data_IF_716780878660
#
_entry.id   IF_716780878660
#
_cell.length_a   1.000
_cell.length_b   1.000
_cell.length_c   1.000
_cell.angle_alpha   90.00
_cell.angle_beta   90.00
_cell.angle_gamma   90.00
#
_symmetry.space_group_name_H-M   'P 1'
#
loop_
_entity.id
_entity.type
_entity.pdbx_description
1 polymer ?
#
# COMPACT_ATOMS: atom_id res chain seq x y z
N UNK A 1 3.43 31.95 5.98
CA UNK A 1 4.83 31.64 6.20
C UNK A 1 5.57 31.49 5.01
N UNK A 2 6.77 31.73 5.14
CA UNK A 2 7.57 31.93 3.74
C UNK A 2 8.15 30.77 4.30
N UNK A 3 8.23 29.61 3.46
CA UNK A 3 9.13 28.54 3.23
C UNK A 3 10.59 28.59 3.40
N UNK A 4 11.72 28.62 4.01
CA UNK A 4 13.02 29.10 4.41
C UNK A 4 13.81 27.17 4.16
N UNK A 5 13.15 26.25 3.69
CA UNK A 5 14.03 25.16 3.28
C UNK A 5 13.90 24.86 1.79
N UNK A 6 14.73 24.14 1.60
CA UNK A 6 14.70 23.55 -0.25
C UNK A 6 13.44 22.61 -0.72
N UNK A 7 12.88 21.62 0.64
CA UNK A 7 12.32 20.65 0.92
C UNK A 7 10.75 21.41 1.02
N UNK A 8 9.55 20.64 0.07
CA UNK A 8 8.26 21.23 0.66
C UNK A 8 7.54 20.49 1.87
N UNK A 9 7.82 20.35 2.85
CA UNK A 9 7.57 19.72 3.80
C UNK A 9 5.53 19.48 4.00
N UNK A 10 4.90 20.54 3.17
CA UNK A 10 3.79 20.53 3.09
C UNK A 10 2.65 19.74 2.65
N UNK A 11 3.80 19.11 0.84
CA UNK A 11 3.11 18.64 -0.35
C UNK A 11 1.89 17.76 0.61
N UNK A 12 0.48 17.92 0.60
CA UNK A 12 -0.32 17.08 1.02
C UNK A 12 -0.72 16.34 -0.50
N UNK A 13 -0.12 15.18 -0.23
CA UNK A 13 -0.31 14.45 -1.50
C UNK A 13 -1.75 14.49 -2.05
N UNK A 14 -1.73 14.37 -3.40
CA UNK A 14 -3.02 14.65 -3.97
C UNK A 14 -3.98 13.61 -4.23
N UNK A 15 -4.48 12.94 -3.80
CA UNK A 15 -5.43 11.62 -3.26
C UNK A 15 -6.07 12.06 -5.31
N UNK A 16 -5.34 10.97 -5.98
CA UNK A 16 -5.48 10.95 -7.32
C UNK A 16 -6.78 9.85 -7.28
N UNK A 17 -7.91 10.44 -7.28
CA UNK A 17 -9.08 9.27 -7.65
C UNK A 17 -9.30 9.40 -8.94
N UNK A 18 -9.32 7.48 -8.79
CA UNK A 18 -9.30 7.02 -10.19
C UNK A 18 -10.80 6.94 -10.73
N UNK A 19 -10.73 7.26 -12.32
CA UNK A 19 -11.39 7.77 -13.17
C UNK A 19 -12.99 6.61 -13.04
N UNK A 20 -13.89 7.94 -12.53
CA UNK A 20 -15.27 7.31 -12.55
C UNK A 20 -15.89 6.33 -13.70
N UNK A 21 -15.45 6.06 -14.97
CA UNK A 21 -15.33 5.32 -16.16
C UNK A 21 -14.93 3.72 -15.47
N UNK A 22 -13.83 3.88 -14.85
CA UNK A 22 -13.27 2.57 -14.59
C UNK A 22 -13.86 2.01 -13.38
N UNK A 23 -14.43 2.78 -12.60
CA UNK A 23 -14.73 2.47 -11.10
C UNK A 23 -16.54 1.86 -11.73
N UNK A 24 -17.01 2.06 -12.40
CA UNK A 24 -18.32 1.94 -13.30
C UNK A 24 -17.68 0.05 -13.75
N UNK A 25 -16.79 0.40 -14.68
CA UNK A 25 -17.04 -1.16 -14.92
C UNK A 25 -16.29 -2.43 -14.30
N UNK A 26 -15.16 -1.77 -13.09
CA UNK A 26 -15.08 -2.65 -12.06
C UNK A 26 -16.50 -3.45 -10.94
N UNK A 27 -17.44 -2.30 -11.20
CA UNK A 27 -18.66 -2.63 -10.04
C UNK A 27 -19.56 -3.83 -10.98
N UNK A 28 -19.62 -2.92 -12.65
CA UNK A 28 -20.41 -4.10 -13.19
C UNK A 28 -19.58 -5.33 -13.55
N UNK A 29 -18.58 -5.36 -13.74
CA UNK A 29 -17.57 -6.70 -13.83
C UNK A 29 -17.71 -7.04 -12.37
N UNK A 30 -17.77 -6.72 -11.09
CA UNK A 30 -17.69 -7.70 -9.89
C UNK A 30 -19.39 -7.89 -10.00
N UNK A 31 -20.27 -7.41 -10.00
CA UNK A 31 -21.46 -8.17 -9.80
C UNK A 31 -21.61 -9.04 -11.16
N UNK A 32 -21.48 -8.93 -12.16
CA UNK A 32 -21.26 -9.94 -13.03
C UNK A 32 -21.49 -11.10 -12.84
N UNK A 33 -19.78 -11.41 -12.51
CA UNK A 33 -19.02 -12.34 -11.89
C UNK A 33 -19.80 -13.03 -10.44
N UNK A 34 -20.55 -11.95 -9.37
CA UNK A 34 -21.75 -13.14 -8.74
C UNK A 34 -23.09 -13.38 -9.01
N UNK A 35 -23.06 -12.42 -10.25
CA UNK A 35 -24.25 -13.23 -11.05
C UNK A 35 -24.11 -14.64 -11.66
N UNK A 36 -23.03 -14.39 -12.15
CA UNK A 36 -22.52 -15.84 -12.91
C UNK A 36 -22.01 -16.91 -11.81
N UNK A 37 -21.49 -16.47 -11.07
CA UNK A 37 -21.14 -17.50 -9.82
C UNK A 37 -23.06 -18.34 -8.96
N UNK A 38 -23.71 -17.09 -8.72
CA UNK A 38 -24.77 -17.27 -8.47
C UNK A 38 -25.95 -18.60 -9.15
N UNK A 39 -25.79 -18.10 -10.45
CA UNK A 39 -26.60 -19.16 -11.33
C UNK A 39 -26.05 -20.24 -11.77
N UNK A 40 -24.23 -20.64 -11.60
CA UNK A 40 -23.84 -21.62 -11.08
C UNK A 40 -23.98 -22.43 -10.30
N UNK A 41 -24.42 -22.13 -8.82
CA UNK A 41 -24.17 -22.48 -8.18
C UNK A 41 -25.51 -22.76 -7.31
N UNK A 42 -26.37 -22.19 -7.91
CA UNK A 42 -28.23 -22.37 -7.25
C UNK A 42 -29.23 -22.16 -8.68
N UNK A 43 -28.61 -22.27 -9.73
CA UNK A 43 -29.82 -22.56 -11.03
C UNK A 43 -30.70 -21.48 -11.19
N UNK A 44 -30.50 -20.69 -10.61
CA UNK A 44 -31.65 -19.49 -10.15
C UNK A 44 -30.97 -18.39 -10.74
N UNK A 45 -30.81 -17.26 -11.76
CA UNK A 45 -31.11 -15.49 -11.73
C UNK A 45 -31.53 -14.76 -10.29
N UNK A 46 -30.07 -14.51 -9.76
CA UNK A 46 -31.40 -13.06 -9.18
C UNK A 46 -31.16 -12.00 -9.66
N UNK A 47 -32.47 -12.00 -10.21
CA UNK A 47 -33.10 -10.79 -11.36
C UNK A 47 -32.29 -9.55 -10.89
N UNK A 48 -32.17 -9.18 -9.94
CA UNK A 48 -31.58 -8.33 -8.71
C UNK A 48 -30.19 -7.85 -8.79
N UNK A 49 -29.46 -8.82 -9.21
CA UNK A 49 -27.82 -8.82 -9.44
C UNK A 49 -27.46 -8.27 -10.92
N UNK A 50 -28.21 -8.74 -11.73
CA UNK A 50 -27.83 -8.78 -13.12
C UNK A 50 -28.45 -7.34 -13.31
N UNK A 51 -29.73 -7.09 -13.31
CA UNK A 51 -30.52 -5.50 -13.22
C UNK A 51 -29.08 -4.43 -12.91
N UNK A 52 -28.82 -4.86 -11.31
CA UNK A 52 -27.86 -3.66 -11.09
C UNK A 52 -26.65 -3.71 -11.71
N UNK A 53 -26.00 -4.36 -12.32
CA UNK A 53 -24.79 -4.81 -13.28
C UNK A 53 -25.19 -4.43 -14.12
N UNK A 54 -26.21 -4.18 -15.01
CA UNK A 54 -26.84 -3.50 -16.63
C UNK A 54 -26.86 -2.03 -16.09
N UNK A 55 -27.42 -1.25 -14.90
CA UNK A 55 -27.34 -0.51 -14.43
C UNK A 55 -26.29 0.64 -14.21
N UNK A 56 -25.31 -0.24 -13.80
CA UNK A 56 -23.84 0.37 -13.58
C UNK A 56 -23.23 -0.12 -14.77
N UNK A 57 -22.87 -0.50 -15.78
CA UNK A 57 -22.16 -0.43 -17.23
C UNK A 57 -23.26 0.44 -17.88
N UNK A 58 -24.40 0.56 -17.90
CA UNK A 58 -25.33 1.91 -19.00
C UNK A 58 -24.98 3.30 -17.83
N UNK A 59 -24.87 3.14 -17.13
CA UNK A 59 -24.05 4.62 -16.32
C UNK A 59 -22.76 5.00 -16.31
N UNK A 60 -21.91 3.85 -16.84
CA UNK A 60 -20.34 3.90 -16.98
C UNK A 60 -20.49 4.34 -18.67
N UNK A 61 -21.44 3.94 -19.56
CA UNK A 61 -21.12 4.50 -20.80
C UNK A 61 -21.84 5.97 -20.82
N UNK A 62 -23.26 6.22 -20.56
CA UNK A 62 -24.05 7.48 -20.49
C UNK A 62 -23.42 8.68 -19.93
N UNK A 63 -23.08 8.58 -18.87
CA UNK A 63 -23.25 9.40 -17.46
C UNK A 63 -22.13 9.13 -16.48
N UNK A 64 -21.03 8.72 -16.71
CA UNK A 64 -20.20 8.29 -15.64
C UNK A 64 -20.05 9.52 -14.64
N UNK A 65 -20.15 10.95 -14.62
CA UNK A 65 -19.96 12.02 -14.00
C UNK A 65 -21.00 11.35 -12.70
N UNK A 66 -22.15 11.23 -13.06
CA UNK A 66 -23.29 10.39 -12.05
C UNK A 66 -22.98 9.73 -10.79
N UNK A 67 -21.57 8.71 -11.46
CA UNK A 67 -21.35 7.92 -10.04
C UNK A 67 -20.37 8.41 -10.01
N UNK A 68 -19.71 9.51 -9.56
CA UNK A 68 -18.41 10.43 -9.43
C UNK A 68 -18.58 10.44 -7.59
N UNK A 69 -19.55 10.58 -6.91
CA UNK A 69 -19.88 10.80 -5.36
C UNK A 69 -19.77 9.39 -4.51
N UNK A 70 -20.15 8.34 -5.64
CA UNK A 70 -20.24 6.99 -5.21
C UNK A 70 -18.64 6.63 -5.30
N UNK A 71 -18.04 6.66 -6.43
CA UNK A 71 -16.79 6.44 -6.75
C UNK A 71 -16.03 7.49 -5.81
N UNK A 72 -16.14 8.55 -5.31
CA UNK A 72 -15.88 8.99 -3.98
C UNK A 72 -15.33 8.52 -2.54
N UNK A 73 -16.35 8.09 -2.29
CA UNK A 73 -17.30 7.39 -1.06
C UNK A 73 -16.73 6.22 -1.09
N UNK A 74 -16.54 5.54 -2.39
CA UNK A 74 -15.80 4.00 -2.04
C UNK A 74 -13.94 3.96 -2.37
N UNK A 75 -13.48 5.42 -2.70
CA UNK A 75 -12.19 5.47 -2.17
C UNK A 75 -12.03 5.97 -1.08
N UNK A 76 -12.56 6.69 -0.23
CA UNK A 76 -12.89 6.68 1.15
C UNK A 76 -12.99 5.51 2.15
N UNK A 77 -13.63 4.56 2.04
CA UNK A 77 -13.94 3.31 2.29
C UNK A 77 -12.87 2.58 1.93
N UNK A 78 -11.99 2.75 0.84
CA UNK A 78 -10.70 2.01 0.16
C UNK A 78 -9.82 2.64 1.45
N UNK A 79 -9.48 3.83 1.33
CA UNK A 79 -8.33 4.24 2.61
C UNK A 79 -8.27 4.23 4.06
N UNK A 80 -9.80 3.91 4.53
CA UNK A 80 -10.32 3.60 5.69
C UNK A 80 -9.90 2.26 5.93
N UNK A 81 -10.02 1.28 5.33
CA UNK A 81 -9.79 0.24 5.20
C UNK A 81 -8.65 -0.41 5.25
N UNK A 82 -7.74 0.47 4.36
CA UNK A 82 -6.09 0.44 3.94
C UNK A 82 -5.44 0.85 6.00
N UNK A 83 -5.95 1.76 6.32
CA UNK A 83 -5.62 2.28 7.32
C UNK A 83 -5.53 1.03 8.53
N UNK A 84 -6.64 0.02 8.45
CA UNK A 84 -6.84 -0.81 8.97
C UNK A 84 -6.07 -2.04 8.96
N UNK A 85 -6.31 -2.40 7.66
CA UNK A 85 -5.05 -3.35 7.00
C UNK A 85 -3.64 -3.27 6.68
N UNK A 86 -3.32 -1.92 6.78
CA UNK A 86 -1.98 -1.86 6.67
C UNK A 86 -0.85 -2.06 8.21
N UNK A 87 -1.19 -2.14 9.05
CA UNK A 87 -1.28 -2.19 10.54
C UNK A 87 -1.07 -3.78 11.04
N UNK A 88 -2.08 -4.24 10.39
CA UNK A 88 -2.30 -5.55 10.59
C UNK A 88 -1.08 -6.65 9.54
N UNK A 89 -1.51 -5.93 7.87
CA UNK A 89 -0.51 -6.95 7.64
C UNK A 89 0.86 -6.69 8.07
N UNK A 90 1.71 -5.46 8.68
CA UNK A 90 2.68 -4.84 9.07
C UNK A 90 3.61 -6.00 10.56
N UNK A 91 1.78 -6.27 11.33
CA UNK A 91 2.18 -6.91 12.37
C UNK A 91 2.89 -7.79 11.91
N UNK A 92 1.31 -8.42 11.14
CA UNK A 92 1.86 -10.30 10.69
C UNK A 92 3.13 -10.40 9.91
N UNK A 93 3.99 -9.43 9.75
CA UNK A 93 5.19 -9.64 8.89
C UNK A 93 6.35 -9.34 10.14
N UNK A 94 6.02 -8.11 11.06
CA UNK A 94 6.57 -8.37 12.18
C UNK A 94 7.04 -9.49 13.19
N UNK A 95 5.68 -9.84 13.43
CA UNK A 95 5.40 -11.09 14.54
C UNK A 95 5.90 -12.59 13.52
N UNK A 96 5.59 -12.97 12.36
CA UNK A 96 5.66 -13.97 11.69
C UNK A 96 7.16 -14.22 10.84
N UNK A 97 7.85 -12.91 10.81
CA UNK A 97 9.22 -13.04 9.98
C UNK A 97 10.23 -12.46 10.16
N UNK A 98 9.72 -11.27 10.64
CA UNK A 98 10.48 -10.09 11.84
C UNK A 98 11.51 -11.34 13.10
N UNK A 99 10.55 -10.88 14.02
CA UNK A 99 10.70 -11.55 15.28
C UNK A 99 11.10 -12.68 14.85
N UNK A 100 10.55 -13.78 14.73
CA UNK A 100 11.32 -15.14 15.09
C UNK A 100 12.64 -14.91 14.10
N UNK A 101 12.76 -14.33 13.05
CA UNK A 101 14.20 -14.37 12.67
C UNK A 101 15.20 -13.52 13.84
N UNK A 102 14.45 -13.01 14.45
CA UNK A 102 16.18 -11.59 15.53
C UNK A 102 15.61 -12.64 16.52
N UNK A 103 15.00 -13.73 16.87
CA UNK A 103 14.94 -14.09 17.95
C UNK A 103 15.98 -15.71 17.59
N UNK A 104 15.72 -15.86 16.41
CA UNK A 104 16.49 -17.07 16.60
C UNK A 104 18.15 -16.57 16.39
N UNK A 105 18.19 -15.20 15.48
CA UNK A 105 19.77 -14.58 15.44
C UNK A 105 20.38 -14.79 17.00
N UNK A 106 19.29 -14.05 17.84
CA UNK A 106 19.77 -13.73 19.15
C UNK A 106 20.05 -15.04 20.32
N UNK A 107 19.45 -16.58 20.00
CA UNK A 107 19.78 -17.90 19.84
C UNK A 107 20.68 -18.60 19.89
N UNK A 108 21.72 -18.13 18.52
CA UNK A 108 22.63 -18.24 17.58
C UNK A 108 23.77 -17.37 18.18
N UNK A 109 23.21 -16.63 19.26
CA UNK A 109 24.66 -15.24 19.37
C UNK A 109 24.95 -14.28 18.52
N UNK A 110 24.61 -14.07 17.23
CA UNK A 110 24.65 -13.35 16.16
C UNK A 110 23.77 -11.73 16.87
N UNK A 111 24.95 -10.69 17.32
CA UNK A 111 24.41 -9.01 17.63
C UNK A 111 24.79 -8.64 16.33
N UNK A 112 23.94 -8.98 14.94
CA UNK A 112 23.99 -7.70 13.85
C UNK A 112 24.47 -6.06 14.40
N UNK A 113 23.60 -6.16 15.43
CA UNK A 113 23.53 -4.24 15.79
C UNK A 113 24.87 -4.05 16.83
N UNK A 114 25.66 -4.81 16.85
CA UNK A 114 26.58 -4.44 17.93
C UNK A 114 25.59 -4.03 18.87
N UNK A 115 24.76 -4.50 19.69
CA UNK A 115 23.91 -3.79 21.01
C UNK A 115 24.63 -3.72 22.29
N UNK A 116 25.17 -5.05 22.35
CA UNK A 116 26.29 -5.08 23.62
C UNK A 116 26.93 -4.42 24.00
N UNK A 117 26.89 -3.40 24.95
CA UNK A 117 28.13 -2.30 25.56
C UNK A 117 29.24 -3.07 26.40
N UNK A 118 30.66 -3.07 25.25
CA UNK A 118 31.36 -3.50 26.02
C UNK A 118 32.14 -2.26 27.06
N UNK A 119 32.23 -2.65 28.09
CA UNK A 119 32.95 -1.58 29.07
C UNK A 119 34.00 -1.16 28.96
N UNK A 120 34.82 -2.54 28.33
CA UNK A 120 36.23 -1.88 28.29
C UNK A 120 36.70 -1.68 26.57
N UNK A 121 36.06 -1.44 26.15
CA UNK A 121 35.91 -0.62 24.45
C UNK A 121 36.27 0.97 24.71
N UNK A 122 37.60 0.97 23.76
CA UNK A 122 37.95 2.68 23.90
C UNK A 122 37.27 3.38 22.78
N UNK A 123 37.07 2.60 22.03
CA UNK A 123 35.80 3.28 21.07
C UNK A 123 34.93 2.33 20.50
N UNK A 124 33.53 3.12 20.23
CA UNK A 124 32.86 2.04 19.42
C UNK A 124 32.91 2.20 17.97
N UNK A 125 33.71 3.38 17.76
CA UNK A 125 34.04 3.85 16.23
C UNK A 125 34.32 2.44 14.93
N UNK A 126 33.71 2.33 14.40
CA UNK A 126 34.14 1.58 13.22
C UNK A 126 34.82 2.21 12.62
N UNK A 127 36.34 1.65 12.11
CA UNK A 127 37.20 1.99 11.42
C UNK A 127 36.17 1.78 10.22
N UNK A 128 36.11 2.45 9.00
CA UNK A 128 35.87 2.28 7.62
C UNK A 128 37.25 2.01 6.92
N UNK A 129 38.05 1.07 5.85
CA UNK A 129 38.89 1.05 5.01
C UNK A 129 38.07 2.65 4.40
N UNK A 130 39.51 2.99 4.09
CA UNK A 130 39.54 4.52 3.34
C UNK A 130 38.97 3.94 2.11
N UNK A 131 37.77 4.90 1.07
CA UNK A 131 36.81 4.69 -0.30
C UNK A 131 37.73 4.99 -1.08
N UNK A 132 37.12 4.60 -2.21
CA UNK A 132 37.95 4.38 -3.82
C UNK A 132 38.79 5.79 -4.16
N UNK A 133 39.78 6.14 -4.20
CA UNK A 133 40.52 7.63 -4.58
C UNK A 133 39.31 8.24 -5.29
N UNK A 134 39.47 10.01 -4.72
CA UNK A 134 38.62 10.81 -4.97
C UNK A 134 38.82 10.82 -6.35
N UNK A 135 39.43 10.40 -6.89
CA UNK A 135 39.54 10.19 -9.10
C UNK A 135 38.68 9.69 -9.11
N UNK A 136 38.38 8.47 -8.51
CA UNK A 136 37.14 7.39 -8.73
C UNK A 136 35.40 8.43 -9.01
N UNK A 137 35.27 9.49 -8.78
CA UNK A 137 34.00 10.19 -8.80
C UNK A 137 34.03 11.61 -10.13
N UNK A 138 33.74 10.83 -10.92
CA UNK A 138 33.82 10.96 -12.71
C UNK A 138 33.15 12.62 -12.57
N UNK A 139 32.12 12.80 -11.95
CA UNK A 139 30.85 14.15 -12.05
C UNK A 139 30.84 14.11 -10.35
N UNK A 140 31.68 14.86 -9.53
CA UNK A 140 31.26 15.64 -8.23
C UNK A 140 30.73 16.71 -7.75
N UNK A 141 30.58 17.72 -9.07
CA UNK A 141 29.72 18.48 -8.87
C UNK A 141 28.69 18.96 -10.25
#
# INVERSE_FOLDING_TARGET
MRQTTHEPLSQKEKLVVGSDRSFGWVMAAALAVVSLLNVWHSGHLWPWTSALSAVFALFAIARPAMLHPLNRAWMKLGLLLHRIVNPIVMGLIFFGAILPTGLVMRLRGKDPLRLNRDAGAESYWIRRTPGPAPESMRDQF
#
